data_IF_227731614643
#
_entry.id   IF_227731614643
#
_cell.length_a   1.000
_cell.length_b   1.000
_cell.length_c   1.000
_cell.angle_alpha   90.00
_cell.angle_beta   90.00
_cell.angle_gamma   90.00
#
_symmetry.space_group_name_H-M   'P 1'
#
loop_
_entity.id
_entity.type
_entity.pdbx_description
1 polymer ?
#
# COMPACT_ATOMS: atom_id res chain seq x y z
N UNK A 1 23.59 -40.30 33.22
CA UNK A 1 22.37 -40.27 32.37
C UNK A 1 22.35 -38.67 31.64
N UNK A 2 22.50 -38.43 30.35
CA UNK A 2 23.09 -37.55 29.48
C UNK A 2 21.86 -36.70 29.75
N UNK A 3 21.34 -35.56 30.09
CA UNK A 3 20.22 -34.86 29.54
C UNK A 3 21.02 -34.81 28.14
N UNK A 4 19.70 -35.09 27.02
CA UNK A 4 19.48 -34.06 25.84
C UNK A 4 19.02 -33.07 25.53
N UNK A 5 19.90 -32.05 25.63
CA UNK A 5 19.37 -30.70 25.11
C UNK A 5 18.50 -30.51 23.48
N UNK A 6 17.42 -30.18 23.86
CA UNK A 6 16.19 -30.22 22.36
C UNK A 6 16.70 -28.99 22.16
N UNK A 7 17.04 -28.49 21.37
CA UNK A 7 17.22 -27.38 20.38
C UNK A 7 15.99 -27.01 19.80
N UNK A 8 15.61 -25.99 20.14
CA UNK A 8 14.46 -25.50 19.34
C UNK A 8 14.61 -24.83 18.13
N UNK A 9 15.05 -25.75 17.46
CA UNK A 9 15.02 -25.73 15.79
C UNK A 9 13.69 -25.33 15.39
N UNK A 10 12.94 -24.29 15.65
CA UNK A 10 11.60 -23.67 15.40
C UNK A 10 11.92 -22.39 14.47
N UNK A 11 12.88 -22.40 13.57
CA UNK A 11 12.44 -21.31 12.66
C UNK A 11 11.41 -21.54 12.16
N UNK A 12 9.59 -20.67 12.64
CA UNK A 12 8.94 -21.12 11.53
C UNK A 12 9.06 -19.68 11.11
N UNK A 13 9.37 -20.46 10.03
CA UNK A 13 8.84 -20.23 8.36
C UNK A 13 7.77 -19.16 8.52
N UNK A 14 8.29 -17.70 8.29
CA UNK A 14 7.93 -16.73 7.79
C UNK A 14 7.64 -16.35 6.47
N UNK A 15 7.36 -17.87 5.53
CA UNK A 15 6.95 -17.89 4.54
C UNK A 15 6.27 -18.33 3.35
N UNK A 16 4.76 -17.50 3.99
CA UNK A 16 3.76 -17.83 3.74
C UNK A 16 3.40 -16.78 2.79
N UNK A 17 3.47 -16.40 1.37
CA UNK A 17 3.15 -15.26 0.51
C UNK A 17 4.25 -14.53 -0.31
N UNK A 18 5.14 -15.34 -0.07
CA UNK A 18 6.06 -13.82 -1.09
C UNK A 18 6.00 -14.60 -2.53
N UNK A 19 5.28 -15.20 -3.08
CA UNK A 19 5.16 -15.67 -4.51
C UNK A 19 3.46 -15.23 -5.12
N UNK A 20 2.96 -13.86 -4.73
CA UNK A 20 2.59 -13.16 -5.69
C UNK A 20 2.79 -12.27 -5.90
N UNK A 21 3.51 -11.79 -7.26
CA UNK A 21 4.12 -10.21 -7.98
C UNK A 21 5.22 -10.55 -8.25
N UNK A 22 5.90 -10.63 -8.94
CA UNK A 22 7.25 -10.63 -9.05
C UNK A 22 8.05 -9.34 -9.11
N UNK A 23 9.82 -9.18 -9.02
CA UNK A 23 10.49 -8.25 -8.98
C UNK A 23 10.10 -7.56 -8.09
N UNK A 24 10.42 -7.05 -6.60
CA UNK A 24 9.55 -5.85 -6.10
C UNK A 24 10.39 -4.36 -6.44
N UNK A 25 11.29 -4.21 -7.79
CA UNK A 25 12.19 -3.43 -7.94
C UNK A 25 11.65 -2.60 -8.49
N UNK A 26 11.43 -0.94 -8.77
CA UNK A 26 10.74 -0.37 -9.41
C UNK A 26 9.61 0.49 -8.65
N UNK A 27 8.92 1.34 -9.25
CA UNK A 27 8.02 1.90 -8.70
C UNK A 27 6.95 1.60 -8.48
N UNK A 28 6.31 1.35 -7.33
CA UNK A 28 4.88 0.74 -7.32
C UNK A 28 4.19 1.14 -5.89
N UNK A 29 2.98 0.51 -5.64
CA UNK A 29 1.84 1.01 -4.84
C UNK A 29 1.54 -0.74 -4.51
N UNK A 30 0.78 -1.27 -3.30
CA UNK A 30 -0.09 -2.12 -3.76
C UNK A 30 -0.79 -2.37 -2.25
N UNK A 31 -2.28 -2.47 -2.25
CA UNK A 31 -2.88 -2.66 -1.28
C UNK A 31 -2.74 -4.09 -0.62
N UNK A 32 -3.71 -4.60 0.19
CA UNK A 32 -3.65 -6.11 1.05
C UNK A 32 -4.87 -6.31 2.04
N UNK A 33 -6.00 -6.64 1.75
CA UNK A 33 -7.13 -6.73 2.33
C UNK A 33 -6.67 -8.48 3.06
N UNK A 34 -7.73 -8.65 4.14
CA UNK A 34 -7.58 -10.03 4.70
C UNK A 34 -9.08 -10.06 5.16
N UNK A 35 -9.26 -11.89 4.36
CA UNK A 35 -10.71 -12.28 3.93
C UNK A 35 -10.46 -13.64 5.32
N UNK A 36 -11.49 -13.77 6.13
CA UNK A 36 -12.19 -14.60 6.41
C UNK A 36 -13.02 -16.04 5.71
N UNK A 37 -13.11 -16.68 5.59
CA UNK A 37 -13.47 -17.42 4.46
C UNK A 37 -14.21 -18.84 5.73
N UNK A 38 -15.37 -19.51 4.94
CA UNK A 38 -16.28 -20.07 6.42
C UNK A 38 -15.42 -21.45 6.28
N UNK A 39 -14.94 -21.90 6.77
CA UNK A 39 -14.18 -22.74 7.07
C UNK A 39 -12.03 -23.04 6.83
N UNK A 40 -11.73 -22.22 6.27
CA UNK A 40 -10.07 -22.39 6.25
C UNK A 40 -9.70 -20.85 6.25
N UNK A 41 -8.11 -21.02 6.92
CA UNK A 41 -7.60 -20.11 7.28
C UNK A 41 -7.20 -18.21 6.22
N UNK A 42 -7.15 -17.23 7.24
CA UNK A 42 -6.96 -16.33 6.78
C UNK A 42 -6.18 -16.12 5.48
N UNK A 43 -7.21 -15.45 4.27
CA UNK A 43 -6.26 -15.14 3.06
C UNK A 43 -6.00 -13.79 2.86
N UNK A 44 -4.62 -12.92 2.27
CA UNK A 44 -4.85 -11.83 2.37
C UNK A 44 -4.41 -12.02 0.95
N UNK A 45 -5.48 -10.85 0.50
CA UNK A 45 -5.61 -10.73 -1.09
C UNK A 45 -4.75 -9.06 -1.25
N UNK A 46 -4.05 -9.34 -2.42
CA UNK A 46 -3.08 -8.28 -2.44
C UNK A 46 -3.36 -7.88 -3.95
N UNK A 47 -3.30 -6.65 -4.27
CA UNK A 47 -3.26 -6.61 -5.28
C UNK A 47 -2.21 -5.10 -5.87
N UNK A 48 -1.44 -5.48 -6.77
CA UNK A 48 -0.22 -4.21 -7.02
C UNK A 48 -0.31 -3.68 -8.24
N UNK A 49 -0.05 -1.88 -8.23
CA UNK A 49 0.03 -1.61 -9.45
C UNK A 49 1.71 -0.80 -9.78
N UNK A 50 2.49 -1.40 -10.79
CA UNK A 50 3.88 -0.54 -10.94
C UNK A 50 3.59 0.31 -12.45
N UNK A 51 2.40 0.80 -12.41
CA UNK A 51 2.34 2.15 -13.35
C UNK A 51 2.06 3.37 -13.18
N UNK A 52 2.72 3.55 -11.81
CA UNK A 52 1.98 4.75 -11.62
C UNK A 52 3.35 6.08 -11.57
N UNK A 53 2.23 7.30 -11.77
CA UNK A 53 3.30 8.27 -12.04
C UNK A 53 2.92 9.55 -10.65
N UNK A 54 4.48 8.90 -10.36
CA UNK A 54 4.77 9.80 -8.75
C UNK A 54 6.00 11.04 -9.24
N UNK A 55 5.92 11.89 -8.37
CA UNK A 55 6.52 13.34 -8.94
C UNK A 55 6.92 14.04 -7.58
N UNK A 56 8.36 14.49 -7.20
CA UNK A 56 8.36 15.60 -6.17
C UNK A 56 8.29 16.76 -6.55
N UNK A 57 7.15 17.42 -5.97
CA UNK A 57 7.19 18.86 -6.67
C UNK A 57 7.99 19.70 -6.00
N UNK A 58 9.10 20.47 -6.29
CA UNK A 58 10.15 21.50 -5.62
C UNK A 58 9.04 22.67 -5.62
N UNK A 59 8.75 23.34 -5.33
CA UNK A 59 8.50 24.87 -5.62
C UNK A 59 8.19 25.66 -4.61
N UNK A 60 8.88 26.53 -4.31
CA UNK A 60 8.70 27.84 -3.32
C UNK A 60 9.94 27.66 -2.05
N UNK A 61 10.60 26.55 -2.11
CA UNK A 61 11.72 26.19 -1.45
C UNK A 61 11.30 24.84 0.17
N UNK A 62 10.05 24.15 -0.77
CA UNK A 62 9.27 22.96 0.03
C UNK A 62 9.34 22.49 -1.12
N UNK A 63 9.18 21.25 -0.22
CA UNK A 63 9.21 19.49 -1.57
C UNK A 63 7.67 18.91 -1.00
N UNK A 64 6.69 18.52 -1.88
CA UNK A 64 5.48 17.87 -2.14
C UNK A 64 6.13 16.37 -2.77
N UNK A 65 5.60 15.40 -1.71
CA UNK A 65 5.22 13.93 -3.06
C UNK A 65 4.16 13.89 -3.48
N UNK A 66 3.80 14.17 -4.79
CA UNK A 66 2.76 13.60 -5.42
C UNK A 66 2.43 12.64 -6.57
N UNK A 67 1.23 11.61 -6.44
CA UNK A 67 1.16 10.66 -7.24
C UNK A 67 -0.12 10.45 -7.49
N UNK A 68 -0.24 9.97 -8.90
CA UNK A 68 -1.51 9.78 -9.60
C UNK A 68 -1.53 8.57 -10.09
N UNK A 69 -2.82 7.43 -9.78
CA UNK A 69 -2.30 5.91 -9.69
C UNK A 69 -3.47 5.14 -10.53
N UNK A 70 -3.42 4.54 -11.74
CA UNK A 70 -4.46 4.52 -12.35
C UNK A 70 -5.09 3.02 -11.64
N UNK A 71 -6.67 3.05 -11.85
CA UNK A 71 -7.29 2.48 -10.61
C UNK A 71 -7.49 0.90 -11.37
N UNK A 72 -7.19 0.84 -13.18
CA UNK A 72 -7.74 -0.33 -13.84
C UNK A 72 -6.25 -0.96 -14.61
N UNK A 73 -4.80 -0.62 -13.51
CA UNK A 73 -3.74 -1.33 -13.32
C UNK A 73 -3.66 -1.65 -12.11
N UNK A 74 -4.49 -1.58 -11.05
CA UNK A 74 -4.46 -3.09 -9.96
C UNK A 74 -4.48 -4.06 -10.39
N UNK A 75 -3.79 -5.32 -10.68
CA UNK A 75 -3.84 -6.49 -10.74
C UNK A 75 -3.19 -7.19 -9.53
N UNK A 76 -4.84 -7.98 -9.23
CA UNK A 76 -4.52 -9.05 -8.10
C UNK A 76 -4.55 -10.28 -8.43
N UNK A 77 -4.37 -10.96 -9.47
CA UNK A 77 -4.28 -12.23 -10.02
C UNK A 77 -5.64 -13.10 -10.30
N UNK A 78 -6.87 -11.88 -9.88
CA UNK A 78 -7.94 -12.38 -10.36
C UNK A 78 -9.18 -11.24 -10.54
N UNK A 79 -9.09 -10.89 -12.54
CA UNK A 79 -9.71 -9.97 -12.66
C UNK A 79 -10.96 -9.63 -12.47
N UNK A 80 -11.77 -10.50 -11.63
CA UNK A 80 -13.52 -10.36 -10.87
C UNK A 80 -13.06 -9.29 -10.05
N UNK A 81 -12.00 -9.54 -9.01
CA UNK A 81 -11.28 -8.65 -7.89
C UNK A 81 -10.80 -7.33 -8.35
N UNK A 82 -10.20 -7.08 -9.51
CA UNK A 82 -9.87 -6.04 -9.59
C UNK A 82 -10.60 -5.52 -10.15
N UNK A 83 -11.64 -5.81 -10.92
CA UNK A 83 -12.73 -5.19 -11.39
C UNK A 83 -13.77 -4.61 -10.29
N UNK A 84 -13.84 -5.40 -8.88
CA UNK A 84 -14.66 -4.77 -7.80
C UNK A 84 -13.99 -3.49 -7.26
N UNK A 85 -12.94 -3.83 -6.86
CA UNK A 85 -11.40 -3.16 -6.11
C UNK A 85 -11.79 -1.31 -7.41
N UNK A 86 -12.13 -1.57 -8.51
CA UNK A 86 -11.93 -0.47 -9.32
C UNK A 86 -13.52 0.32 -9.07
N UNK A 87 -14.31 -0.40 -8.53
CA UNK A 87 -16.10 -0.23 -8.43
C UNK A 87 -15.40 0.32 -7.03
N UNK A 88 -15.42 -0.40 -5.94
CA UNK A 88 -15.01 0.52 -4.68
C UNK A 88 -14.73 1.57 -4.50
N UNK A 89 -13.44 1.36 -5.34
CA UNK A 89 -12.94 2.95 -5.18
C UNK A 89 -13.28 4.10 -6.16
N UNK A 90 -14.46 3.82 -6.71
CA UNK A 90 -14.92 5.00 -7.46
C UNK A 90 -14.70 5.25 -8.57
N UNK A 91 -13.99 4.03 -9.43
CA UNK A 91 -13.72 4.58 -10.34
C UNK A 91 -14.68 4.76 -12.17
N UNK A 92 -16.04 4.70 -11.74
CA UNK A 92 -16.76 5.71 -12.52
C UNK A 92 -16.60 6.91 -12.45
N UNK A 93 -16.42 7.49 -11.21
CA UNK A 93 -16.09 9.33 -11.18
C UNK A 93 -14.32 9.50 -11.41
N UNK A 94 -13.68 8.87 -10.69
CA UNK A 94 -12.06 9.40 -11.40
C UNK A 94 -11.64 7.86 -11.93
N UNK A 95 -10.76 8.27 -12.85
CA UNK A 95 -9.71 6.58 -13.45
C UNK A 95 -8.54 6.94 -12.52
N UNK A 96 -8.15 7.79 -11.46
CA UNK A 96 -7.01 7.64 -10.88
C UNK A 96 -7.07 7.97 -9.37
N UNK A 97 -6.71 7.43 -8.15
CA UNK A 97 -6.50 7.12 -7.04
C UNK A 97 -5.42 8.79 -6.91
N UNK A 98 -5.38 9.81 -6.45
CA UNK A 98 -4.30 10.68 -6.29
C UNK A 98 -3.63 10.68 -4.75
N UNK A 99 -2.36 10.57 -4.43
CA UNK A 99 -2.13 10.89 -3.24
C UNK A 99 -0.80 12.43 -3.29
N UNK A 100 -1.34 13.34 -2.18
CA UNK A 100 -0.82 14.35 -1.58
C UNK A 100 0.02 14.51 -0.82
N UNK A 101 1.41 14.31 -0.57
CA UNK A 101 1.70 14.50 0.90
C UNK A 101 1.61 15.60 1.32
N UNK A 102 1.96 15.82 3.21
CA UNK A 102 1.96 17.30 3.28
C UNK A 102 3.27 18.04 2.81
N UNK A 103 3.32 19.16 2.83
CA UNK A 103 4.19 19.83 2.35
C UNK A 103 5.45 19.46 3.65
N UNK A 104 6.67 19.79 2.76
CA UNK A 104 7.88 19.54 4.30
C UNK A 104 9.01 20.06 3.40
N UNK A 105 10.01 20.55 4.50
CA UNK A 105 11.06 21.54 4.47
C UNK A 105 12.56 20.66 3.52
N UNK A 106 13.00 21.04 2.91
CA UNK A 106 14.83 20.31 2.63
C UNK A 106 15.12 19.91 4.06
N UNK A 107 15.21 20.48 5.42
CA UNK A 107 15.55 19.96 6.03
C UNK A 107 14.67 18.46 6.66
N UNK A 108 13.40 18.90 6.78
CA UNK A 108 12.83 17.13 6.92
C UNK A 108 12.77 16.09 6.05
N UNK A 109 13.01 17.04 5.13
CA UNK A 109 13.58 15.51 3.69
C UNK A 109 14.89 14.82 4.16
N UNK A 110 15.67 15.42 4.03
CA UNK A 110 17.12 14.96 5.03
C UNK A 110 16.46 14.28 6.33
N UNK A 111 16.16 14.52 7.28
CA UNK A 111 15.45 13.92 8.27
C UNK A 111 14.94 12.96 8.04
N UNK A 112 14.37 12.46 7.14
CA UNK A 112 13.61 10.92 6.44
C UNK A 112 14.70 10.53 5.72
N UNK A 113 15.45 10.68 4.60
CA UNK A 113 16.81 10.16 4.36
C UNK A 113 17.88 9.60 5.54
N UNK A 114 18.33 10.25 6.63
CA UNK A 114 18.82 10.18 7.78
C UNK A 114 18.14 9.09 9.06
N UNK A 115 17.12 9.09 8.51
CA UNK A 115 16.12 8.53 9.29
C UNK A 115 15.56 8.91 10.94
N UNK A 116 15.99 9.69 11.30
CA UNK A 116 15.42 10.51 11.99
C UNK A 116 14.14 11.04 12.26
N UNK A 117 13.18 10.93 10.98
CA UNK A 117 11.84 10.96 11.17
C UNK A 117 11.38 9.55 9.91
N UNK A 118 10.51 9.12 10.31
CA UNK A 118 10.04 7.66 9.76
C UNK A 118 8.18 7.85 9.90
N UNK A 119 7.94 9.43 9.23
CA UNK A 119 6.65 9.69 8.88
C UNK A 119 6.41 10.72 8.14
N UNK A 120 5.34 10.20 7.01
CA UNK A 120 5.29 11.20 6.01
C UNK A 120 3.50 11.21 5.90
N UNK A 121 2.96 11.97 6.20
CA UNK A 121 1.63 12.23 6.96
C UNK A 121 0.86 13.01 5.19
N UNK A 122 -0.33 12.65 4.90
CA UNK A 122 -0.63 12.90 3.51
C UNK A 122 -2.48 13.05 3.39
N UNK A 123 -2.57 12.91 1.91
CA UNK A 123 -4.13 12.86 1.33
C UNK A 123 -4.31 11.98 1.11
N UNK A 124 -5.07 11.14 0.43
CA UNK A 124 -5.57 10.08 -0.58
C UNK A 124 -6.87 10.43 -0.98
N UNK A 125 -6.76 10.57 -2.27
CA UNK A 125 -8.48 11.32 -3.24
C UNK A 125 -8.75 9.95 -4.03
N UNK A 126 -9.77 9.34 -3.36
CA UNK A 126 -11.07 8.14 -3.79
C UNK A 126 -12.63 8.57 -4.47
N UNK A 127 -12.55 9.02 -5.32
CA UNK A 127 -13.75 9.69 -6.31
C UNK A 127 -13.27 11.30 -5.89
N UNK A 128 -14.34 11.55 -5.49
CA UNK A 128 -14.20 13.40 -5.22
C UNK A 128 -13.70 13.45 -3.80
N UNK A 129 -13.68 12.46 -2.81
CA UNK A 129 -13.32 13.01 -1.92
C UNK A 129 -11.90 13.06 -0.93
N UNK A 130 -11.31 13.27 -0.28
CA UNK A 130 -9.72 13.69 0.66
C UNK A 130 -9.66 12.79 2.00
N UNK A 131 -8.82 11.89 1.95
CA UNK A 131 -9.15 11.22 3.13
C UNK A 131 -7.33 10.96 3.77
N UNK A 132 -7.36 11.91 5.32
CA UNK A 132 -5.77 11.65 5.31
C UNK A 132 -5.00 10.49 5.85
N UNK A 133 -3.75 10.32 5.51
CA UNK A 133 -3.33 9.08 5.56
C UNK A 133 -1.86 9.74 6.45
N UNK A 134 -1.38 8.78 7.47
CA UNK A 134 -0.06 8.59 7.60
C UNK A 134 0.37 7.25 7.70
N UNK A 135 1.77 7.89 6.38
CA UNK A 135 2.68 6.52 6.29
C UNK A 135 3.64 6.30 6.85
N UNK A 136 4.22 5.58 7.63
CA UNK A 136 5.61 4.88 8.21
C UNK A 136 6.08 4.44 6.97
N UNK A 137 7.70 5.07 6.99
CA UNK A 137 8.31 5.51 5.23
C UNK A 137 9.87 5.39 6.16
N UNK A 138 10.96 4.88 5.40
CA UNK A 138 12.12 4.53 5.12
C UNK A 138 12.80 4.83 3.85
N UNK A 139 13.66 6.16 4.18
CA UNK A 139 14.73 5.79 2.79
C UNK A 139 15.94 5.39 2.65
N UNK A 140 16.04 4.33 1.94
CA UNK A 140 17.42 3.39 1.94
C UNK A 140 17.60 3.53 0.58
N UNK A 141 19.01 3.98 0.06
CA UNK A 141 19.89 3.95 -1.15
C UNK A 141 18.94 4.61 -2.17
N UNK A 142 18.49 5.88 -2.12
CA UNK A 142 17.21 6.59 -2.55
C UNK A 142 15.78 5.94 -3.04
N UNK A 143 15.78 4.58 -2.43
CA UNK A 143 14.62 3.95 -2.43
C UNK A 143 13.64 4.32 -1.00
N UNK A 144 12.17 5.15 -1.54
CA UNK A 144 11.46 5.32 -0.14
C UNK A 144 11.12 4.17 -0.20
N UNK A 145 10.79 3.48 0.72
CA UNK A 145 9.43 2.48 1.14
C UNK A 145 8.79 3.26 2.42
N UNK A 146 6.93 2.95 1.98
CA UNK A 146 5.85 3.08 2.98
C UNK A 146 5.02 2.00 3.14
N UNK A 147 4.66 2.28 4.79
CA UNK A 147 3.52 1.68 4.59
C UNK A 147 2.12 2.11 6.02
N UNK A 148 1.16 1.60 5.18
CA UNK A 148 0.19 2.08 6.54
C UNK A 148 -0.94 0.90 6.97
N UNK A 149 -1.48 0.68 7.87
CA UNK A 149 -2.61 -0.46 7.81
C UNK A 149 -3.74 0.26 8.77
N UNK A 150 -4.78 0.19 8.11
CA UNK A 150 -6.10 0.85 8.89
C UNK A 150 -7.20 0.48 8.22
N UNK A 151 -8.11 1.18 8.66
CA UNK A 151 -9.74 0.48 8.15
C UNK A 151 -10.22 0.66 6.86
N UNK A 152 -11.09 0.08 6.07
CA UNK A 152 -11.36 0.34 4.42
C UNK A 152 -12.86 1.70 5.22
N UNK A 153 -13.25 1.52 6.24
CA UNK A 153 -14.31 2.67 6.54
C UNK A 153 -13.52 3.91 6.61
N UNK A 154 -12.33 4.19 6.94
CA UNK A 154 -11.51 5.53 7.36
C UNK A 154 -11.84 5.90 6.14
N UNK A 155 -11.46 5.23 4.46
CA UNK A 155 -11.79 5.81 3.20
C UNK A 155 -12.96 5.82 2.79
N UNK A 156 -14.36 5.46 3.30
CA UNK A 156 -15.58 5.44 3.17
C UNK A 156 -16.06 4.52 2.12
N UNK A 157 -15.37 3.31 2.65
CA UNK A 157 -15.11 2.30 1.88
C UNK A 157 -16.00 0.91 2.89
N UNK A 158 -17.40 0.76 2.39
CA UNK A 158 -17.84 -0.68 2.94
C UNK A 158 -17.20 -1.55 2.69
N UNK A 159 -16.75 -2.00 3.61
CA UNK A 159 -16.64 -4.02 3.40
C UNK A 159 -17.20 -4.37 2.72
N UNK A 160 -16.63 -5.70 1.61
CA UNK A 160 -17.55 -6.17 0.81
C UNK A 160 -18.26 -7.44 1.35
N UNK A 161 -19.48 -7.69 1.46
CA UNK A 161 -20.09 -9.30 2.06
C UNK A 161 -20.13 -10.07 1.38
N UNK A 162 -20.03 -9.82 -0.29
CA UNK A 162 -20.01 -10.75 -1.66
C UNK A 162 -18.91 -10.23 -2.84
N UNK A 163 -18.78 -11.01 -3.14
CA UNK A 163 -17.73 -10.85 -4.32
C UNK A 163 -18.27 -12.23 -5.15
N UNK A 164 -18.58 -11.86 -6.90
CA UNK A 164 -18.85 -13.03 -7.57
C UNK A 164 -19.35 -13.13 -6.78
N UNK A 165 -20.98 -13.02 -6.01
CA UNK A 165 -22.37 -13.55 -5.94
C UNK A 165 -21.99 -14.49 -4.73
N UNK A 166 -20.63 -14.79 -4.33
CA UNK A 166 -20.09 -15.61 -3.21
C UNK A 166 -20.16 -14.60 -2.17
N UNK A 167 -20.82 -15.54 -0.82
CA UNK A 167 -20.93 -14.53 0.39
C UNK A 167 -19.62 -14.79 1.04
N UNK A 168 -18.81 -13.65 1.53
CA UNK A 168 -17.40 -13.29 1.84
C UNK A 168 -17.59 -12.33 3.29
N UNK A 169 -17.11 -12.24 3.91
CA UNK A 169 -16.88 -11.67 5.28
C UNK A 169 -15.33 -11.08 4.74
N UNK A 170 -14.80 -9.64 4.26
CA UNK A 170 -14.01 -9.05 4.19
C UNK A 170 -14.09 -8.46 5.79
N UNK A 171 -12.50 -8.86 6.03
CA UNK A 171 -12.54 -7.74 7.59
C UNK A 171 -12.28 -6.39 6.92
N UNK A 172 -12.42 -5.45 7.91
CA UNK A 172 -12.54 -4.05 7.93
C UNK A 172 -10.97 -3.45 8.07
N UNK A 173 -10.13 -3.67 7.04
CA UNK A 173 -9.09 -3.82 6.94
C UNK A 173 -8.38 -3.83 5.95
N UNK A 174 -7.35 -2.63 5.71
CA UNK A 174 -6.50 -2.25 4.48
C UNK A 174 -5.05 -2.07 4.78
N UNK A 175 -4.39 -3.05 4.46
CA UNK A 175 -2.58 -2.06 4.28
C UNK A 175 -2.27 -2.03 2.71
N UNK A 176 -2.03 -0.52 2.75
CA UNK A 176 -1.53 0.35 1.92
C UNK A 176 0.10 0.53 1.84
N UNK A 177 0.78 0.14 0.76
CA UNK A 177 2.12 -0.14 0.85
C UNK A 177 3.03 0.80 -0.63
N UNK A 178 3.54 1.49 -0.47
CA UNK A 178 4.66 2.16 -1.61
C UNK A 178 5.94 1.56 -1.63
N UNK A 179 6.39 1.48 -2.55
CA UNK A 179 7.85 1.71 -2.97
C UNK A 179 8.39 2.71 -4.06
N UNK A 180 8.89 3.64 -4.05
CA UNK A 180 9.31 4.67 -5.03
C UNK A 180 10.90 4.63 -5.58
N UNK A 181 11.50 4.51 -6.16
CA UNK A 181 12.95 5.11 -6.48
C UNK A 181 13.48 6.66 -7.01
N UNK A 182 13.25 7.46 -5.69
CA UNK A 182 13.53 8.65 -5.67
C UNK A 182 14.04 9.61 -6.87
N UNK A 183 15.23 8.10 -7.22
CA UNK A 183 16.28 9.19 -8.33
C UNK A 183 15.37 9.10 -9.70
N UNK A 184 14.64 8.39 -10.16
CA UNK A 184 13.84 8.24 -11.02
C UNK A 184 12.63 9.28 -11.11
N UNK A 185 12.33 9.93 -9.93
CA UNK A 185 11.24 10.94 -10.13
C UNK A 185 11.55 11.95 -10.80
N UNK A 186 10.21 12.70 -11.69
CA UNK A 186 10.88 13.97 -12.23
C UNK A 186 10.42 15.07 -10.88
N UNK A 187 11.37 16.04 -11.32
CA UNK A 187 11.61 17.36 -10.54
C UNK A 187 10.36 18.61 -11.19
#
# INVERSE_FOLDING_TARGET
MKKKTIIPAIIILFMISTNLYGSTDGNWVSWGAKKTMFLFNDKTAIGMNKNINAKLDKSNGTIKLKMSIPLDKFDSGEPDRDAEVVKMLKGDVSKNLMYESETFSPEKFEQLRNGQTDQISGKLKIGNKWFDVVFAVKIANNKLSGQVETKLTEFGIEPPSMVGGIMVSVKDYIALKVNLDLSTLPH
#
